data_IF_560753740652
#
_entry.id   IF_560753740652
#
_cell.length_a   1.000
_cell.length_b   1.000
_cell.length_c   1.000
_cell.angle_alpha   90.00
_cell.angle_beta   90.00
_cell.angle_gamma   90.00
#
_symmetry.space_group_name_H-M   'P 1'
#
loop_
_entity.id
_entity.type
_entity.pdbx_description
1 polymer ?
#
# COMPACT_ATOMS: atom_id res chain seq x y z
N UNK A 1 -11.48 9.17 29.55
CA UNK A 1 -11.78 8.49 29.03
C UNK A 1 -10.92 8.65 28.11
N UNK A 2 -9.82 7.31 27.62
CA UNK A 2 -9.18 7.36 26.34
C UNK A 2 -9.69 6.19 25.84
N UNK A 3 -10.32 6.18 24.54
CA UNK A 3 -11.01 5.33 23.85
C UNK A 3 -9.71 4.69 22.95
N UNK A 4 -9.03 3.24 23.44
CA UNK A 4 -8.13 2.57 22.74
C UNK A 4 -8.48 2.24 21.14
N UNK A 5 -8.39 3.09 20.14
CA UNK A 5 -8.57 2.31 18.74
C UNK A 5 -7.72 1.30 19.06
N UNK A 6 -9.08 0.10 18.85
CA UNK A 6 -8.68 -1.46 18.57
C UNK A 6 -8.44 -1.54 17.43
N UNK A 7 -6.84 -1.28 16.89
CA UNK A 7 -6.29 -2.19 15.92
C UNK A 7 -6.61 -3.50 15.88
N UNK A 8 -7.65 -3.30 14.87
CA UNK A 8 -7.91 -5.00 14.48
C UNK A 8 -7.15 -6.10 14.26
N UNK A 9 -5.98 -6.60 14.60
CA UNK A 9 -5.26 -7.68 14.43
C UNK A 9 -5.07 -7.62 13.27
N UNK A 10 -4.04 -7.43 12.32
CA UNK A 10 -4.12 -7.84 10.82
C UNK A 10 -4.10 -9.26 10.62
N UNK A 11 -5.10 -9.86 9.75
CA UNK A 11 -5.81 -11.17 9.65
C UNK A 11 -4.28 -12.15 9.75
N UNK A 12 -4.15 -12.80 10.77
CA UNK A 12 -2.92 -13.80 11.02
C UNK A 12 -2.84 -14.13 9.67
N UNK A 13 -1.64 -14.40 8.51
CA UNK A 13 -1.28 -14.59 7.23
C UNK A 13 -1.67 -16.47 7.96
N UNK A 14 -2.69 -17.11 7.08
CA UNK A 14 -2.63 -18.87 7.49
C UNK A 14 -1.41 -19.04 6.86
N UNK A 15 -1.00 -20.33 7.44
CA UNK A 15 0.26 -20.82 6.68
C UNK A 15 -0.22 -21.17 5.15
N UNK A 16 0.43 -20.80 4.23
CA UNK A 16 0.21 -20.81 2.62
C UNK A 16 0.08 -21.63 1.73
N UNK A 17 0.22 -23.12 2.57
CA UNK A 17 0.31 -24.22 2.07
C UNK A 17 -1.28 -24.98 2.19
N UNK A 18 -0.95 -25.03 3.16
CA UNK A 18 -2.63 -25.79 4.20
C UNK A 18 -3.70 -25.18 3.04
N UNK A 19 -3.80 -23.37 3.17
CA UNK A 19 -4.81 -22.18 3.04
C UNK A 19 -4.88 -23.02 1.68
N UNK A 20 -4.32 -22.89 0.32
CA UNK A 20 -4.20 -22.93 -1.08
C UNK A 20 -4.93 -24.16 -1.04
N UNK A 21 -4.71 -25.49 -0.56
CA UNK A 21 -5.29 -26.69 -0.80
C UNK A 21 -6.58 -26.64 -0.32
N UNK A 22 -6.67 -26.41 0.44
CA UNK A 22 -8.48 -26.23 1.46
C UNK A 22 -9.48 -25.24 0.34
N UNK A 23 -8.71 -24.00 -0.20
CA UNK A 23 -9.37 -23.48 -0.97
C UNK A 23 -9.56 -24.08 -2.30
N UNK A 24 -8.51 -24.55 -3.16
CA UNK A 24 -9.01 -24.92 -4.20
C UNK A 24 -9.96 -26.13 -3.93
N UNK A 25 -10.26 -26.75 -2.69
CA UNK A 25 -10.58 -27.61 -2.74
C UNK A 25 -12.74 -27.44 -2.26
N UNK A 26 -12.49 -25.86 -1.87
CA UNK A 26 -13.86 -24.92 -1.75
C UNK A 26 -14.01 -24.47 -3.12
N UNK A 27 -13.54 -24.30 -4.10
CA UNK A 27 -13.80 -23.90 -5.18
C UNK A 27 -14.42 -25.12 -6.07
N UNK A 28 -13.56 -26.29 -6.11
CA UNK A 28 -14.65 -27.30 -6.87
C UNK A 28 -15.76 -27.61 -6.10
N UNK A 29 -15.92 -27.42 -4.67
CA UNK A 29 -17.22 -27.82 -4.06
C UNK A 29 -17.95 -27.02 -4.90
N UNK A 30 -18.07 -25.34 -4.97
CA UNK A 30 -18.47 -24.39 -5.78
C UNK A 30 -18.87 -24.79 -6.79
N UNK A 31 -18.44 -25.24 -7.71
CA UNK A 31 -18.29 -25.57 -9.27
C UNK A 31 -19.24 -26.67 -9.25
N UNK A 32 -19.37 -27.55 -7.93
CA UNK A 32 -19.62 -28.79 -8.11
C UNK A 32 -21.08 -28.41 -7.90
N UNK A 33 -22.02 -27.49 -7.48
CA UNK A 33 -22.71 -27.06 -6.95
C UNK A 33 -23.40 -25.81 -8.17
N UNK A 34 -22.87 -25.60 -8.94
CA UNK A 34 -22.89 -24.82 -10.41
C UNK A 34 -23.00 -22.95 -9.72
N UNK A 35 -22.16 -23.05 -8.86
CA UNK A 35 -22.27 -21.57 -9.05
C UNK A 35 -21.12 -20.96 -9.61
N UNK A 36 -20.31 -21.63 -9.99
CA UNK A 36 -19.09 -20.93 -10.58
C UNK A 36 -18.74 -22.22 -12.43
N UNK A 37 -18.27 -21.47 -13.27
CA UNK A 37 -18.17 -22.14 -14.72
C UNK A 37 -16.56 -23.33 -14.07
N UNK A 38 -16.50 -24.58 -14.62
CA UNK A 38 -15.97 -25.60 -14.79
C UNK A 38 -14.98 -25.50 -15.83
N UNK A 39 -14.33 -23.84 -15.74
CA UNK A 39 -13.14 -23.50 -16.57
C UNK A 39 -12.11 -23.46 -16.27
N UNK A 40 -10.65 -23.27 -17.42
CA UNK A 40 -9.84 -23.36 -16.87
C UNK A 40 -9.79 -21.26 -17.12
N UNK A 41 -9.89 -20.71 -17.24
CA UNK A 41 -10.28 -19.42 -17.40
C UNK A 41 -10.67 -18.75 -15.76
N UNK A 42 -12.09 -19.25 -15.62
CA UNK A 42 -12.71 -19.20 -14.23
C UNK A 42 -12.20 -18.99 -12.89
N UNK A 43 -10.81 -20.53 -13.30
CA UNK A 43 -10.08 -20.51 -12.04
C UNK A 43 -9.38 -19.71 -12.26
N UNK A 44 -8.14 -19.64 -13.38
CA UNK A 44 -7.37 -18.44 -13.69
C UNK A 44 -7.58 -17.34 -13.11
N UNK A 45 -9.06 -16.49 -12.95
CA UNK A 45 -9.37 -15.59 -13.09
C UNK A 45 -9.54 -15.71 -11.09
N UNK A 46 -10.27 -16.48 -10.60
CA UNK A 46 -10.17 -16.30 -9.13
C UNK A 46 -8.72 -16.83 -8.22
N UNK A 47 -7.97 -17.28 -9.07
CA UNK A 47 -6.38 -17.08 -8.41
C UNK A 47 -5.95 -16.09 -8.74
N UNK A 48 -6.38 -15.06 -9.62
CA UNK A 48 -5.91 -14.42 -9.56
C UNK A 48 -6.34 -13.43 -8.85
N UNK A 49 -7.68 -13.01 -8.88
CA UNK A 49 -8.16 -12.07 -7.52
C UNK A 49 -8.25 -12.76 -6.57
N UNK A 50 -7.27 -13.71 -5.97
CA UNK A 50 -7.49 -14.17 -4.47
C UNK A 50 -5.44 -14.20 -4.35
N UNK A 51 -4.50 -14.06 -5.16
CA UNK A 51 -3.22 -13.87 -5.04
C UNK A 51 -2.39 -12.46 -5.55
N UNK A 52 -3.44 -12.14 -6.39
CA UNK A 52 -3.05 -10.59 -7.33
C UNK A 52 -3.51 -9.69 -6.07
N UNK A 53 -3.69 -9.39 -4.58
CA UNK A 53 -3.78 -8.10 -4.03
C UNK A 53 -3.15 -8.30 -2.70
N UNK A 54 -2.68 -9.50 -2.59
CA UNK A 54 -1.42 -9.83 -1.03
C UNK A 54 0.01 -9.82 -1.26
N UNK A 55 0.28 -10.32 -2.60
CA UNK A 55 1.71 -10.05 -2.49
C UNK A 55 2.69 -9.36 -3.16
N UNK A 56 1.68 -8.23 -4.33
CA UNK A 56 1.93 -7.14 -4.84
C UNK A 56 1.56 -5.70 -3.75
N UNK A 57 0.95 -6.28 -2.73
CA UNK A 57 0.74 -5.00 -1.79
C UNK A 57 1.83 -5.21 -0.90
N UNK A 58 2.06 -6.31 -0.37
CA UNK A 58 2.90 -6.71 0.62
C UNK A 58 4.84 -6.29 0.22
N UNK A 59 4.83 -6.57 -0.93
CA UNK A 59 6.36 -6.32 -1.83
C UNK A 59 6.12 -4.76 -1.93
N UNK A 60 5.44 -4.11 -2.45
CA UNK A 60 5.16 -2.44 -2.84
C UNK A 60 5.14 -1.74 -1.55
N UNK A 61 4.69 -2.48 -0.33
CA UNK A 61 4.68 -1.96 1.05
C UNK A 61 6.37 -1.77 1.16
N UNK A 62 7.11 -3.51 1.28
CA UNK A 62 8.46 -2.89 1.54
C UNK A 62 8.93 -2.21 0.37
N UNK A 63 8.90 -2.24 -0.51
CA UNK A 63 9.74 -0.91 -2.14
C UNK A 63 9.34 0.64 -1.12
N UNK A 64 7.81 1.24 -1.04
CA UNK A 64 8.11 2.24 0.03
C UNK A 64 8.78 2.45 0.66
N UNK A 65 8.71 1.33 1.97
CA UNK A 65 9.99 1.73 3.23
C UNK A 65 11.21 1.65 3.10
N UNK A 66 12.17 1.38 1.74
CA UNK A 66 13.07 1.13 0.85
C UNK A 66 13.04 2.30 0.08
N UNK A 67 12.35 2.68 -0.40
CA UNK A 67 12.34 4.13 -1.17
C UNK A 67 13.18 5.21 -0.44
N UNK A 68 14.28 5.62 -1.36
CA UNK A 68 15.35 6.53 -0.76
C UNK A 68 14.88 7.91 -1.78
N UNK A 69 14.96 8.82 -1.16
CA UNK A 69 15.37 10.52 -1.61
C UNK A 69 16.38 10.32 -2.37
N UNK A 70 16.64 10.44 -3.94
CA UNK A 70 17.69 10.80 -4.52
C UNK A 70 17.67 12.50 -5.28
N UNK A 71 17.09 13.59 -4.70
CA UNK A 71 17.91 14.55 -4.82
C UNK A 71 16.28 15.51 -5.80
N UNK A 72 15.47 14.62 -5.96
CA UNK A 72 14.64 15.67 -7.01
C UNK A 72 12.94 14.94 -6.35
N UNK A 73 12.23 15.92 -6.20
CA UNK A 73 10.66 15.50 -4.95
C UNK A 73 9.83 14.99 -6.11
N UNK A 74 9.89 15.53 -7.54
CA UNK A 74 8.89 15.30 -8.11
C UNK A 74 9.17 13.64 -8.91
N UNK A 75 10.25 13.37 -9.55
CA UNK A 75 10.93 12.11 -9.57
C UNK A 75 10.68 11.06 -7.90
N UNK A 76 10.90 11.76 -7.31
CA UNK A 76 10.90 10.52 -6.13
C UNK A 76 9.00 10.55 -5.67
N UNK A 77 8.46 11.30 -5.75
CA UNK A 77 6.22 11.39 -5.47
C UNK A 77 6.13 10.66 -6.17
N UNK A 78 6.43 10.77 -8.10
CA UNK A 78 5.98 9.58 -8.40
C UNK A 78 6.45 8.45 -8.48
N UNK A 79 7.53 7.98 -8.22
CA UNK A 79 8.00 6.58 -7.67
C UNK A 79 7.13 6.48 -6.69
N UNK A 80 7.01 7.26 -5.32
CA UNK A 80 6.16 6.82 -4.38
C UNK A 80 4.88 6.53 -4.44
N UNK A 81 4.38 7.35 -5.40
CA UNK A 81 3.00 7.24 -6.08
C UNK A 81 2.48 5.78 -6.83
N UNK A 82 3.52 5.35 -7.47
CA UNK A 82 3.38 4.10 -8.26
C UNK A 82 3.33 3.07 -7.38
N UNK A 83 4.40 2.90 -7.02
CA UNK A 83 4.33 1.99 -5.58
C UNK A 83 3.18 1.77 -4.08
N UNK A 84 2.76 3.55 -4.42
CA UNK A 84 1.51 3.71 -3.68
C UNK A 84 -0.09 3.08 -3.73
N UNK A 85 -0.18 3.01 -5.25
CA UNK A 85 -1.39 2.82 -6.14
C UNK A 85 -1.46 0.98 -6.23
N UNK A 86 -0.18 -0.11 -5.69
CA UNK A 86 -0.11 -1.03 -5.40
C UNK A 86 -0.46 -1.70 -3.65
N UNK A 87 -0.45 -0.17 -3.01
CA UNK A 87 -0.61 -0.29 -1.77
C UNK A 87 -2.02 0.15 -0.89
N UNK A 88 -2.50 1.37 -1.29
CA UNK A 88 -3.56 2.11 -1.49
C UNK A 88 -3.62 2.76 0.25
N UNK A 89 -2.64 3.32 0.29
CA UNK A 89 -2.39 4.13 1.77
C UNK A 89 -3.13 5.47 1.45
N UNK A 90 -3.58 5.87 2.54
CA UNK A 90 -4.13 6.62 2.41
C UNK A 90 -4.48 7.79 3.96
N UNK A 91 -4.27 8.77 4.16
CA UNK A 91 -4.67 9.61 5.54
C UNK A 91 -3.00 9.25 6.46
N UNK A 92 -3.27 9.61 7.68
CA UNK A 92 -2.21 9.53 8.06
C UNK A 92 -0.86 8.44 7.97
N UNK A 93 -1.60 7.37 7.68
CA UNK A 93 -0.54 6.15 7.22
C UNK A 93 0.71 6.25 5.86
N UNK A 94 -0.46 6.93 4.79
CA UNK A 94 0.37 7.86 3.41
C UNK A 94 1.11 8.78 3.88
N UNK A 95 0.61 9.71 4.73
CA UNK A 95 1.53 10.73 4.95
C UNK A 95 2.89 10.39 5.91
N UNK A 96 2.63 9.51 6.61
CA UNK A 96 3.87 9.02 8.22
C UNK A 96 5.05 8.42 6.87
N UNK A 97 4.31 7.46 6.01
CA UNK A 97 5.14 6.32 4.84
C UNK A 97 5.95 7.21 4.09
N UNK A 98 5.40 8.25 3.72
CA UNK A 98 6.06 9.41 2.86
C UNK A 98 7.45 10.09 3.39
N UNK A 99 7.02 10.75 5.05
CA UNK A 99 7.83 11.65 5.52
C UNK A 99 9.19 10.67 6.00
N UNK A 100 8.83 9.64 6.32
CA UNK A 100 10.13 8.71 6.66
C UNK A 100 10.97 8.10 5.35
N UNK A 101 10.80 8.15 4.23
CA UNK A 101 11.08 8.06 2.93
C UNK A 101 12.42 9.51 3.07
N UNK A 102 11.57 10.33 3.46
CA UNK A 102 12.23 11.91 3.02
C UNK A 102 13.37 12.39 4.00
N UNK A 103 14.27 12.91 3.46
CA UNK A 103 15.25 13.47 4.69
C UNK A 103 14.76 14.24 5.52
N UNK A 104 15.70 14.35 6.73
CA UNK A 104 14.96 15.26 7.69
C UNK A 104 14.93 16.51 7.36
N UNK A 105 15.76 17.43 6.52
CA UNK A 105 15.92 18.79 5.94
C UNK A 105 14.61 19.25 5.18
N UNK A 106 14.49 17.95 4.75
CA UNK A 106 13.05 18.27 3.84
C UNK A 106 11.84 18.54 5.02
N UNK A 107 11.67 17.19 5.33
CA UNK A 107 10.36 17.05 6.98
C UNK A 107 10.52 18.16 7.76
N UNK A 108 11.50 18.76 8.26
CA UNK A 108 11.69 19.95 9.43
C UNK A 108 11.04 21.30 8.37
N UNK A 109 10.82 21.51 6.94
CA UNK A 109 10.53 22.38 6.27
C UNK A 109 9.16 22.05 6.43
N UNK A 110 8.78 20.74 6.22
CA UNK A 110 7.33 20.73 6.06
C UNK A 110 6.88 20.93 7.57
N UNK A 111 7.18 20.35 8.55
CA UNK A 111 6.84 20.81 9.64
C UNK A 111 6.07 22.07 9.96
N UNK A 112 7.31 23.11 9.05
CA UNK A 112 6.37 24.61 9.45
C UNK A 112 5.11 24.43 8.82
N UNK A 113 4.23 24.24 7.96
CA UNK A 113 2.90 24.30 7.17
C UNK A 113 2.54 23.73 8.23
N UNK A 114 0.83 24.27 8.25
CA UNK A 114 -0.42 23.41 8.80
C UNK A 114 -0.73 22.30 8.38
N UNK A 115 -0.98 21.31 9.63
CA UNK A 115 -1.27 19.88 9.63
C UNK A 115 -2.32 19.88 8.92
N UNK A 116 -2.25 19.15 7.69
CA UNK A 116 -3.86 18.35 6.94
C UNK A 116 -4.09 17.32 6.52
N UNK A 117 -5.40 16.51 6.75
CA UNK A 117 -5.56 15.50 6.61
C UNK A 117 -6.41 14.86 5.28
N UNK A 118 -5.49 15.69 4.12
CA UNK A 118 -5.36 15.56 2.67
C UNK A 118 -4.16 15.37 2.15
N UNK A 119 -4.14 14.25 1.44
CA UNK A 119 -2.90 13.45 0.90
C UNK A 119 -2.90 14.36 -0.09
N UNK A 120 -3.58 14.76 -1.14
CA UNK A 120 -3.29 16.09 -1.75
C UNK A 120 -2.54 17.01 -1.38
N UNK A 121 -2.93 17.64 -0.83
CA UNK A 121 -2.36 19.09 0.12
C UNK A 121 -1.01 18.93 0.36
N UNK A 122 -0.97 17.43 1.09
CA UNK A 122 0.51 17.08 1.61
C UNK A 122 1.33 16.99 0.55
N UNK A 123 0.80 16.30 -0.68
CA UNK A 123 2.26 15.99 -1.77
C UNK A 123 2.37 17.40 -2.49
N UNK A 124 1.76 18.49 -2.34
CA UNK A 124 2.01 19.48 -2.78
C UNK A 124 2.98 20.57 -2.07
N UNK A 125 2.89 20.31 -0.70
CA UNK A 125 3.81 20.99 0.34
C UNK A 125 5.00 20.13 0.24
N UNK A 126 4.77 18.93 -0.06
CA UNK A 126 6.14 17.94 -0.18
C UNK A 126 7.35 18.59 -1.24
N UNK A 127 6.69 18.88 -2.34
CA UNK A 127 7.06 19.16 -3.46
C UNK A 127 7.27 20.87 -3.66
N UNK A 128 6.72 22.08 -2.86
CA UNK A 128 7.22 23.21 -2.65
C UNK A 128 8.54 23.32 -1.63
N UNK A 129 8.68 22.24 -0.79
CA UNK A 129 9.70 21.88 -0.23
C UNK A 129 11.07 21.62 -0.82
N UNK A 130 10.69 20.49 -1.61
CA UNK A 130 11.58 20.40 -2.67
C UNK A 130 12.17 21.02 -3.33
N UNK A 131 11.83 21.83 -4.23
CA UNK A 131 12.30 22.93 -5.17
C UNK A 131 12.93 23.93 -4.69
N UNK A 132 12.74 23.88 -2.98
CA UNK A 132 13.28 25.22 -1.94
C UNK A 132 14.31 24.73 -1.65
N UNK A 133 14.96 23.48 -2.06
CA UNK A 133 15.82 22.58 -1.96
C UNK A 133 17.43 22.27 -2.63
N UNK A 134 16.53 22.70 -3.94
CA UNK A 134 17.85 22.46 -5.03
C UNK A 134 18.48 23.48 -5.56
N UNK A 135 19.25 23.85 -4.56
CA UNK A 135 20.33 25.21 -3.97
C UNK A 135 21.29 24.66 -4.62
#
# INVERSE_FOLDING_TARGET
MTEYLEVQPAQLIPNDRDSAQDWIGQWRKSIDRGEQPHTWDALEIDIRRRYRHLFEGFRALRELQQLKYEGHSDAFLAKFNLLNANTELTGHIYQQTLLKALPMNITTRISLYEPTDSDAIFREDVLKVGVDTED
#
